data_IF_174436769113
#
_entry.id   IF_174436769113
#
_cell.length_a   1.000
_cell.length_b   1.000
_cell.length_c   1.000
_cell.angle_alpha   90.00
_cell.angle_beta   90.00
_cell.angle_gamma   90.00
#
_symmetry.space_group_name_H-M   'P 1'
#
loop_
_entity.id
_entity.type
_entity.pdbx_description
1 polymer ?
#
# COMPACT_ATOMS: atom_id res chain seq x y z
N UNK A 1 -11.85 -30.56 -18.53
CA UNK A 1 -11.67 -29.13 -17.52
C UNK A 1 -10.99 -29.80 -16.34
N UNK A 2 -9.82 -29.23 -16.32
CA UNK A 2 -8.95 -29.57 -14.73
C UNK A 2 -9.55 -28.44 -14.24
N UNK A 3 -9.68 -28.64 -12.97
CA UNK A 3 -10.11 -27.07 -12.32
C UNK A 3 -8.24 -26.98 -11.87
N UNK A 4 -7.78 -26.22 -12.42
CA UNK A 4 -6.23 -25.73 -11.65
C UNK A 4 -6.12 -25.24 -10.95
N UNK A 5 -5.24 -26.06 -9.40
CA UNK A 5 -5.33 -25.43 -8.05
C UNK A 5 -4.50 -23.70 -8.37
N UNK A 6 -5.03 -22.88 -8.45
CA UNK A 6 -4.58 -21.91 -8.23
C UNK A 6 -4.07 -21.47 -6.79
N UNK A 7 -3.16 -22.26 -6.52
CA UNK A 7 -2.06 -21.29 -5.30
C UNK A 7 -2.09 -20.36 -5.50
N UNK A 8 -2.95 -19.60 -4.78
CA UNK A 8 -2.66 -17.76 -4.94
C UNK A 8 -0.99 -17.71 -4.48
N UNK A 9 -0.46 -16.93 -5.40
CA UNK A 9 1.39 -16.46 -4.89
C UNK A 9 0.91 -16.10 -3.58
N UNK A 10 1.33 -16.59 -2.15
CA UNK A 10 1.34 -16.09 -0.99
C UNK A 10 2.35 -15.15 -1.19
N UNK A 11 2.01 -13.67 -0.96
CA UNK A 11 3.09 -12.55 -1.22
C UNK A 11 4.62 -12.60 0.22
N UNK A 12 5.62 -12.50 -0.21
CA UNK A 12 6.16 -13.12 0.37
C UNK A 12 6.23 -12.04 2.06
N UNK A 13 6.69 -12.11 3.24
CA UNK A 13 6.37 -11.92 4.76
C UNK A 13 6.77 -10.48 4.56
N UNK A 14 8.07 -10.36 4.25
CA UNK A 14 8.85 -8.97 4.17
C UNK A 14 7.96 -7.88 3.05
N UNK A 15 7.32 -8.46 2.05
CA UNK A 15 6.73 -7.23 1.31
C UNK A 15 5.27 -7.27 2.02
N UNK A 16 4.47 -8.36 2.61
CA UNK A 16 2.82 -8.32 3.03
C UNK A 16 3.81 -7.20 4.38
N UNK A 17 4.67 -7.37 5.49
CA UNK A 17 4.91 -6.23 6.32
C UNK A 17 5.31 -4.83 5.36
N UNK A 18 6.14 -4.93 4.81
CA UNK A 18 6.39 -3.60 4.10
C UNK A 18 5.09 -2.51 3.55
N UNK A 19 4.16 -3.50 2.91
CA UNK A 19 3.12 -2.76 2.46
C UNK A 19 1.91 -2.55 3.29
N UNK A 20 1.81 -3.22 4.76
CA UNK A 20 0.89 -2.92 5.49
C UNK A 20 1.40 -2.14 6.09
N UNK A 21 2.94 -1.68 6.70
CA UNK A 21 3.21 -0.72 7.07
C UNK A 21 3.07 0.62 6.58
N UNK A 22 2.98 0.61 5.31
CA UNK A 22 2.61 2.06 4.41
C UNK A 22 1.27 2.41 4.24
N UNK A 23 0.46 0.92 4.42
CA UNK A 23 -0.98 1.47 4.52
C UNK A 23 -1.48 2.03 5.36
N UNK A 24 -0.94 1.25 6.70
CA UNK A 24 -1.18 1.78 8.14
C UNK A 24 -0.87 3.64 8.16
N UNK A 25 -0.12 3.81 7.61
CA UNK A 25 1.03 5.18 7.97
C UNK A 25 0.49 6.14 6.91
N UNK A 26 -0.05 5.29 5.64
CA UNK A 26 -0.50 6.27 4.41
C UNK A 26 -2.28 6.90 4.88
N UNK A 27 -2.75 6.24 5.74
CA UNK A 27 -3.97 6.15 6.33
C UNK A 27 -3.99 6.85 6.86
N UNK A 28 -3.53 6.74 8.17
CA UNK A 28 -3.38 7.96 9.44
C UNK A 28 -3.26 9.23 8.65
N UNK A 29 -2.20 9.43 7.66
CA UNK A 29 -1.71 10.73 6.74
C UNK A 29 -2.89 11.01 5.89
N UNK A 30 -3.43 10.42 5.26
CA UNK A 30 -4.63 10.51 4.55
C UNK A 30 -6.15 10.74 5.15
N UNK A 31 -6.10 9.97 6.41
CA UNK A 31 -7.05 11.24 7.30
C UNK A 31 -7.24 12.36 7.59
N UNK A 32 -6.42 12.53 8.48
CA UNK A 32 -5.69 14.13 8.86
C UNK A 32 -5.30 14.94 7.38
N UNK A 33 -4.97 14.60 6.25
CA UNK A 33 -5.13 15.48 5.28
C UNK A 33 -6.16 15.58 4.73
N UNK A 34 -7.07 14.84 4.55
CA UNK A 34 -8.36 14.30 4.11
C UNK A 34 -9.05 15.33 4.56
N UNK A 35 -9.20 15.50 5.72
CA UNK A 35 -10.37 16.64 6.37
C UNK A 35 -9.53 17.87 5.75
N UNK A 36 -8.64 18.30 5.76
CA UNK A 36 -7.29 19.37 5.43
C UNK A 36 -7.04 20.01 7.34
N UNK A 37 -6.79 18.73 7.59
CA UNK A 37 -5.54 19.05 8.57
C UNK A 37 -4.57 18.78 9.11
N UNK A 38 -3.26 19.29 9.73
CA UNK A 38 -2.16 19.27 8.93
C UNK A 38 -1.50 18.15 9.75
N UNK A 39 -0.54 16.98 8.49
CA UNK A 39 0.12 16.17 8.91
C UNK A 39 1.50 16.22 9.59
N UNK A 40 1.55 16.25 11.06
CA UNK A 40 2.86 16.18 12.02
C UNK A 40 3.86 15.74 10.91
N UNK A 41 4.91 16.34 11.04
CA UNK A 41 6.89 16.03 10.60
C UNK A 41 6.88 14.62 10.71
N UNK A 42 7.12 13.94 12.41
CA UNK A 42 6.81 12.85 12.39
C UNK A 42 6.42 11.30 11.66
N UNK A 43 5.17 11.92 11.27
CA UNK A 43 4.30 11.35 10.47
C UNK A 43 4.96 11.05 8.52
N UNK A 44 5.01 12.35 8.64
CA UNK A 44 6.11 12.53 7.27
C UNK A 44 7.03 11.95 6.81
N UNK A 45 7.98 11.87 7.77
CA UNK A 45 9.00 10.83 7.97
C UNK A 45 8.80 9.45 8.06
N UNK A 46 7.80 8.75 8.71
CA UNK A 46 7.32 7.75 8.82
C UNK A 46 7.05 7.23 7.34
N UNK A 47 5.87 7.99 6.62
CA UNK A 47 5.67 7.59 5.35
C UNK A 47 6.59 7.58 3.80
N UNK A 48 7.78 8.46 3.96
CA UNK A 48 9.06 8.88 2.97
C UNK A 48 9.61 7.57 3.27
N UNK A 49 10.21 7.19 4.51
CA UNK A 49 10.74 5.90 5.11
C UNK A 49 9.93 4.47 4.45
N UNK A 50 8.77 4.49 4.75
CA UNK A 50 8.00 3.22 4.13
C UNK A 50 7.63 2.92 2.99
N UNK A 51 7.11 4.13 2.53
CA UNK A 51 7.61 4.11 0.98
C UNK A 51 8.67 3.57 0.06
N UNK A 52 9.93 4.34 0.61
CA UNK A 52 11.34 4.45 -0.12
C UNK A 52 11.56 2.52 -0.09
N UNK A 53 11.35 1.63 1.44
CA UNK A 53 11.19 0.65 1.77
C UNK A 53 10.40 -0.41 0.80
N UNK A 54 8.70 0.04 0.57
CA UNK A 54 8.21 -0.40 0.32
C UNK A 54 8.37 -1.18 -1.44
N UNK A 55 9.13 0.59 -2.21
CA UNK A 55 9.74 0.36 -3.42
C UNK A 55 10.86 0.04 -3.62
N UNK A 56 11.63 -0.27 -2.70
CA UNK A 56 12.81 -1.31 -2.88
C UNK A 56 12.76 -2.59 -3.01
N UNK A 57 11.44 -3.31 -2.22
CA UNK A 57 10.99 -4.16 -2.08
C UNK A 57 10.26 -4.59 -3.80
N UNK A 58 9.17 -3.65 -3.85
CA UNK A 58 8.33 -3.57 -5.45
C UNK A 58 9.43 -3.91 -6.44
N UNK A 59 10.73 -3.14 -6.44
CA UNK A 59 11.63 -3.43 -7.68
C UNK A 59 12.23 -4.62 -7.76
N UNK A 60 12.12 -5.32 -6.86
CA UNK A 60 13.18 -6.10 -6.54
C UNK A 60 12.20 -7.63 -6.67
N UNK A 61 11.18 -7.73 -6.96
CA UNK A 61 10.21 -9.29 -6.92
C UNK A 61 10.16 -9.05 -7.94
N UNK A 62 10.29 -10.12 -9.07
CA UNK A 62 9.74 -10.82 -10.67
C UNK A 62 8.34 -11.78 -10.54
N UNK A 63 7.77 -11.58 -9.84
CA UNK A 63 6.24 -12.67 -9.62
C UNK A 63 4.99 -12.36 -8.53
N UNK A 64 4.52 -11.04 -8.67
CA UNK A 64 3.11 -10.69 -8.78
C UNK A 64 1.98 -11.26 -9.15
N UNK A 65 0.90 -11.49 -9.27
CA UNK A 65 -0.35 -11.41 -9.57
C UNK A 65 -0.52 -10.29 -10.18
N UNK A 66 -1.24 -9.95 -11.38
CA UNK A 66 -1.26 -8.87 -12.20
C UNK A 66 -1.77 -7.57 -11.88
N UNK A 67 -2.75 -8.17 -11.03
CA UNK A 67 -4.11 -6.96 -10.36
C UNK A 67 -3.41 -6.75 -9.11
N UNK A 68 -2.73 -7.67 -8.17
CA UNK A 68 -1.93 -6.70 -6.95
C UNK A 68 -0.87 -5.88 -7.32
N UNK A 69 -0.18 -6.29 -8.75
CA UNK A 69 0.62 -5.39 -9.11
C UNK A 69 0.57 -4.83 -9.21
N UNK A 70 -0.77 -4.05 -10.35
CA UNK A 70 -1.39 -2.53 -10.46
C UNK A 70 -1.67 -2.28 -9.15
N UNK A 71 -2.27 -2.51 -8.56
CA UNK A 71 -2.71 -2.17 -7.37
C UNK A 71 -1.73 -1.66 -6.10
N UNK A 72 -0.57 -2.39 -6.04
CA UNK A 72 0.66 -1.84 -5.07
C UNK A 72 1.35 -0.81 -5.97
N UNK A 73 1.23 -1.06 -7.30
CA UNK A 73 2.06 0.30 -8.51
C UNK A 73 1.49 1.92 -8.08
N UNK A 74 -0.15 1.65 -8.18
CA UNK A 74 -0.88 3.16 -8.37
C UNK A 74 -0.53 3.50 -6.49
N UNK A 75 -1.39 2.36 -5.75
CA UNK A 75 -0.85 3.01 -3.84
C UNK A 75 0.52 3.57 -3.98
N UNK A 76 1.74 3.29 -4.26
CA UNK A 76 3.19 3.56 -4.15
C UNK A 76 2.88 4.71 -4.69
N UNK A 77 2.52 4.79 -5.97
CA UNK A 77 2.79 6.34 -7.11
C UNK A 77 2.41 7.52 -5.94
N UNK A 78 0.99 7.24 -5.91
CA UNK A 78 0.17 8.44 -4.75
C UNK A 78 0.72 8.39 -3.46
N UNK A 79 1.14 7.55 -3.18
CA UNK A 79 2.54 7.99 -1.91
C UNK A 79 3.90 8.64 -2.51
N UNK A 80 4.28 8.36 -3.14
CA UNK A 80 5.16 8.80 -3.88
C UNK A 80 5.10 10.69 -3.95
N UNK A 81 3.72 10.90 -4.90
CA UNK A 81 2.99 12.31 -5.39
C UNK A 81 2.98 12.89 -4.22
N UNK A 82 2.39 12.16 -3.18
CA UNK A 82 2.07 13.37 -1.70
C UNK A 82 3.18 13.38 -1.37
N UNK A 83 4.39 12.61 -0.97
CA UNK A 83 5.61 13.10 -0.76
C UNK A 83 6.39 14.34 -1.71
N UNK A 84 6.50 13.71 -2.65
CA UNK A 84 6.89 15.04 -3.62
C UNK A 84 6.20 16.17 -3.27
N UNK A 85 5.29 16.86 -3.67
CA UNK A 85 4.45 17.78 -3.00
C UNK A 85 4.88 18.37 -1.46
N UNK A 86 4.87 17.83 -0.59
CA UNK A 86 5.33 17.86 0.21
C UNK A 86 6.62 18.34 0.58
N UNK A 87 8.05 17.80 -0.07
CA UNK A 87 9.33 18.06 -0.17
C UNK A 87 9.47 19.51 -0.68
N UNK A 88 8.50 19.61 -2.36
CA UNK A 88 8.32 21.03 -2.62
C UNK A 88 7.76 22.18 -1.60
N UNK A 89 7.39 21.70 -0.79
CA UNK A 89 6.59 23.06 0.04
C UNK A 89 5.36 23.36 -0.10
N UNK A 90 4.51 22.14 -1.17
CA UNK A 90 3.14 22.44 -1.76
C UNK A 90 2.48 21.64 -1.15
N UNK A 91 1.10 22.27 -0.97
CA UNK A 91 -0.19 21.75 -0.07
C UNK A 91 -0.30 20.81 -0.59
N UNK A 92 -0.37 19.49 -0.41
CA UNK A 92 -1.27 18.54 -0.49
C UNK A 92 -3.13 18.63 -0.76
N UNK A 93 -3.63 18.84 -2.14
CA UNK A 93 -5.04 18.36 -1.89
C UNK A 93 -5.82 18.07 -1.13
N UNK A 94 -6.66 17.81 -0.47
CA UNK A 94 -7.46 16.72 0.27
C UNK A 94 -8.38 15.81 -0.78
N UNK A 95 -9.01 16.07 -1.59
CA UNK A 95 -8.73 15.04 -2.95
C UNK A 95 -7.95 13.99 -3.03
N UNK A 96 -6.46 14.87 -2.92
CA UNK A 96 -5.83 13.43 -3.28
C UNK A 96 -5.47 12.53 -1.92
N UNK A 97 -5.38 13.37 -1.20
CA UNK A 97 -5.09 12.10 0.35
C UNK A 97 -6.32 11.37 0.18
N UNK A 98 -7.79 11.67 0.38
CA UNK A 98 -8.78 10.78 -0.31
C UNK A 98 -8.49 9.84 -1.27
N UNK A 99 -7.80 10.12 -2.44
CA UNK A 99 -7.53 9.17 -3.58
C UNK A 99 -6.18 8.27 -2.88
N UNK A 100 -5.39 8.73 -2.51
CA UNK A 100 -4.15 7.83 -1.29
C UNK A 100 -4.88 6.99 -0.24
N UNK A 101 -6.06 7.22 0.31
CA UNK A 101 -6.72 6.21 1.34
C UNK A 101 -7.62 5.13 0.15
N UNK A 102 -7.88 5.61 -0.88
CA UNK A 102 -8.57 4.45 -1.47
C UNK A 102 -7.93 3.52 -2.18
N UNK A 103 -6.74 4.09 -2.65
CA UNK A 103 -6.00 2.93 -3.23
C UNK A 103 -5.20 2.49 -2.56
N UNK A 104 -4.58 2.97 -1.16
CA UNK A 104 -4.32 2.24 -0.12
C UNK A 104 -5.61 0.90 0.20
N UNK A 105 -6.79 1.25 0.78
CA UNK A 105 -7.43 0.10 0.70
C UNK A 105 -7.66 -1.10 -0.18
N UNK A 106 -7.87 -0.56 -1.30
CA UNK A 106 -7.44 -1.48 -2.42
C UNK A 106 -6.70 -2.22 -2.72
N UNK A 107 -4.80 -1.73 -2.64
CA UNK A 107 -3.71 -2.69 -2.22
C UNK A 107 -4.35 -3.78 -1.26
N UNK A 108 -4.47 -3.28 -0.09
CA UNK A 108 -4.51 -3.94 1.49
C UNK A 108 -4.91 -5.16 1.03
N UNK A 109 -6.11 -5.32 0.21
CA UNK A 109 -7.37 -6.31 -0.12
C UNK A 109 -6.15 -7.40 -0.71
N UNK A 110 -5.24 -7.46 -0.99
CA UNK A 110 -4.31 -8.22 -1.57
C UNK A 110 -3.43 -9.05 -0.46
N UNK A 111 -3.24 -8.00 0.59
CA UNK A 111 -2.31 -8.36 1.77
C UNK A 111 -3.15 -9.37 2.31
N UNK A 112 -4.38 -9.13 2.53
CA UNK A 112 -5.33 -9.71 3.48
C UNK A 112 -5.99 -11.29 2.82
N UNK A 113 -6.53 -11.12 1.06
CA UNK A 113 -6.70 -12.64 0.42
C UNK A 113 -5.08 -13.63 0.50
N UNK A 114 -4.24 -12.93 0.86
CA UNK A 114 -3.29 -14.45 1.03
C UNK A 114 -2.77 -14.79 2.64
N UNK A 115 -3.55 -14.38 3.92
CA UNK A 115 -4.14 -15.03 4.71
C UNK A 115 -4.88 -15.79 4.97
N UNK A 116 -6.09 -15.76 3.75
CA UNK A 116 -7.33 -17.05 3.97
C UNK A 116 -7.34 -17.78 3.14
N UNK A 117 -6.25 -18.31 2.47
CA UNK A 117 -5.38 -19.71 1.62
C UNK A 117 -5.00 -21.14 3.08
N UNK A 118 -5.57 -20.60 3.91
CA UNK A 118 -5.17 -21.62 5.37
C UNK A 118 -6.12 -21.41 5.97
N UNK A 119 -7.72 -21.57 5.76
CA UNK A 119 -8.65 -21.98 6.84
C UNK A 119 -9.65 -22.62 6.00
N UNK A 120 -9.27 -24.21 5.87
CA UNK A 120 -10.12 -24.81 4.72
C UNK A 120 -10.07 -25.95 5.07
N UNK A 121 -9.56 -26.52 6.23
CA UNK A 121 -9.35 -27.70 6.66
C UNK A 121 -10.20 -28.36 7.61
N UNK A 122 -11.58 -28.03 7.94
CA UNK A 122 -12.21 -28.53 8.84
C UNK A 122 -13.80 -28.44 8.33
N UNK A 123 -14.71 -29.31 7.64
CA UNK A 123 -14.95 -30.33 8.72
C UNK A 123 -15.19 -31.95 7.69
#
# INVERSE_FOLDING_TARGET
MRAGDRSDPVLPPEIRSAFRDLYILSSCAAQLGGYGEEVPEPQWRALIDRTAKARTFFDRQVSFDRDALAAFRRFLLICEYVIELHLEGRACPPAVWREAGRLGREAYVYLDAGATGSTGAAI
#
